data_IF_330000401028
#
_entry.id   IF_330000401028
#
_cell.length_a   1.000
_cell.length_b   1.000
_cell.length_c   1.000
_cell.angle_alpha   90.00
_cell.angle_beta   90.00
_cell.angle_gamma   90.00
#
_symmetry.space_group_name_H-M   'P 1'
#
loop_
_entity.id
_entity.type
_entity.pdbx_description
1 polymer ?
#
# COMPACT_ATOMS: atom_id res chain seq x y z
N UNK A 1 4.36 -21.21 -21.09
CA UNK A 1 5.22 -20.17 -20.34
C UNK A 1 5.82 -20.17 -19.30
N UNK A 2 6.95 -19.59 -18.89
CA UNK A 2 7.48 -20.00 -17.80
C UNK A 2 6.54 -19.49 -16.15
N UNK A 3 7.13 -19.76 -15.31
CA UNK A 3 6.97 -19.81 -13.94
C UNK A 3 6.78 -18.48 -13.49
N UNK A 4 7.56 -17.38 -14.30
CA UNK A 4 7.87 -16.30 -14.13
C UNK A 4 7.06 -15.55 -14.91
N UNK A 5 6.70 -15.93 -16.19
CA UNK A 5 5.98 -15.12 -16.53
C UNK A 5 4.19 -15.43 -16.39
N UNK A 6 3.92 -16.53 -16.30
CA UNK A 6 2.84 -16.68 -15.29
C UNK A 6 2.63 -15.80 -13.48
N UNK A 7 3.54 -15.73 -13.40
CA UNK A 7 3.37 -15.23 -12.02
C UNK A 7 3.67 -12.84 -12.84
N UNK A 8 4.53 -12.85 -13.52
CA UNK A 8 4.41 -11.41 -13.84
C UNK A 8 2.68 -10.98 -14.82
N UNK A 9 2.06 -12.34 -15.26
CA UNK A 9 1.09 -12.33 -15.83
C UNK A 9 -0.42 -11.98 -14.71
N UNK A 10 0.28 -12.61 -13.57
CA UNK A 10 -0.60 -12.41 -12.65
C UNK A 10 -0.28 -10.98 -11.79
N UNK A 11 0.53 -10.47 -11.69
CA UNK A 11 1.11 -9.28 -11.28
C UNK A 11 0.24 -7.97 -12.11
N UNK A 12 0.21 -8.31 -13.58
CA UNK A 12 -0.91 -7.33 -14.49
C UNK A 12 -1.75 -6.98 -14.27
N UNK A 13 -2.44 -8.14 -13.11
CA UNK A 13 -4.19 -7.43 -12.89
C UNK A 13 -4.48 -7.56 -11.47
N UNK A 14 -4.60 -6.17 -11.06
CA UNK A 14 -4.20 -6.25 -9.62
C UNK A 14 -5.65 -6.90 -8.63
N UNK A 15 -6.36 -7.11 -9.30
CA UNK A 15 -7.68 -8.17 -8.60
C UNK A 15 -6.99 -9.21 -7.91
N UNK A 16 -6.30 -9.70 -8.48
CA UNK A 16 -5.24 -11.13 -8.58
C UNK A 16 -4.15 -10.94 -7.40
N UNK A 17 -3.99 -10.08 -7.13
CA UNK A 17 -2.40 -8.91 -6.05
C UNK A 17 -3.20 -9.56 -4.77
N UNK A 18 -4.46 -9.58 -4.65
CA UNK A 18 -5.06 -9.67 -3.10
C UNK A 18 -5.06 -11.27 -2.50
N UNK A 19 -5.69 -11.82 -3.31
CA UNK A 19 -5.82 -13.67 -3.31
C UNK A 19 -4.39 -13.73 -2.83
N UNK A 20 -3.01 -13.56 -3.91
CA UNK A 20 -1.93 -14.04 -3.32
C UNK A 20 -1.37 -13.52 -1.95
N UNK A 21 -2.17 -12.46 -1.46
CA UNK A 21 -1.48 -11.92 0.25
C UNK A 21 -2.53 -13.08 0.37
N UNK A 22 -4.01 -13.61 0.85
CA UNK A 22 -4.88 -14.79 1.43
C UNK A 22 -3.61 -15.78 1.71
N UNK A 23 -3.10 -16.90 0.50
CA UNK A 23 -2.57 -17.88 0.74
C UNK A 23 -1.06 -18.27 1.22
N UNK A 24 -0.96 -16.87 2.31
CA UNK A 24 0.45 -16.39 3.16
C UNK A 24 0.54 -17.25 3.70
N UNK A 25 1.39 -18.05 5.02
CA UNK A 25 0.82 -18.61 5.80
C UNK A 25 0.40 -18.43 7.03
N UNK A 26 0.01 -18.53 7.96
CA UNK A 26 -0.73 -18.27 9.36
C UNK A 26 0.09 -17.93 10.11
N UNK A 27 1.13 -18.58 10.07
CA UNK A 27 2.79 -18.97 10.78
C UNK A 27 3.15 -17.21 10.91
N UNK A 28 3.19 -16.68 9.63
CA UNK A 28 4.11 -15.27 10.09
C UNK A 28 2.93 -13.94 9.81
N UNK A 29 2.02 -14.27 9.47
CA UNK A 29 1.21 -13.21 9.79
C UNK A 29 -0.40 -13.84 10.11
N UNK A 30 -0.79 -13.35 12.03
CA UNK A 30 -2.50 -13.31 11.87
C UNK A 30 -3.19 -13.40 11.09
N UNK A 31 -3.61 -14.94 10.18
CA UNK A 31 -4.12 -14.76 8.51
C UNK A 31 -4.78 -13.16 7.95
N UNK A 32 -5.02 -13.39 7.01
CA UNK A 32 -5.35 -11.85 6.44
C UNK A 32 -7.22 -12.38 6.63
N UNK A 33 -7.61 -12.71 8.11
CA UNK A 33 -8.86 -13.27 7.56
C UNK A 33 -10.15 -12.05 7.15
N UNK A 34 -11.04 -12.87 7.03
CA UNK A 34 -12.41 -11.90 6.52
C UNK A 34 -12.81 -10.53 7.49
N UNK A 35 -11.95 -10.30 8.58
CA UNK A 35 -12.22 -9.00 9.17
C UNK A 35 -11.22 -7.59 9.21
N UNK A 36 -9.65 -8.16 8.48
CA UNK A 36 -8.61 -7.62 8.69
C UNK A 36 -8.82 -5.94 7.86
N UNK A 37 -10.24 -5.66 7.09
CA UNK A 37 -10.66 -4.77 6.10
C UNK A 37 -11.60 -3.86 6.80
N UNK A 38 -11.44 -2.36 5.79
CA UNK A 38 -12.67 -1.57 6.13
C UNK A 38 -14.36 -1.89 5.48
N UNK A 39 -15.03 -1.66 6.16
CA UNK A 39 -16.59 -1.69 5.36
C UNK A 39 -16.38 -0.49 4.61
N UNK A 40 -17.27 -0.39 3.28
CA UNK A 40 -17.66 0.35 2.42
C UNK A 40 -18.08 1.82 2.79
N UNK A 41 -18.80 1.27 4.22
CA UNK A 41 -19.36 2.91 4.29
C UNK A 41 -18.55 3.42 5.40
N UNK A 42 -17.50 2.68 6.08
CA UNK A 42 -16.00 3.55 6.30
C UNK A 42 -15.74 4.37 5.23
N UNK A 43 -15.19 3.84 4.26
CA UNK A 43 -14.71 4.35 2.90
C UNK A 43 -15.68 5.59 2.28
N UNK A 44 -16.48 5.76 2.08
CA UNK A 44 -17.65 6.38 1.69
C UNK A 44 -17.16 7.65 3.07
N UNK A 45 -17.45 7.42 4.11
CA UNK A 45 -17.30 8.73 5.03
C UNK A 45 -15.98 9.29 5.16
N UNK A 46 -15.04 8.70 4.77
CA UNK A 46 -13.60 8.95 4.59
C UNK A 46 -13.57 10.21 3.24
N UNK A 47 -13.93 9.76 2.27
CA UNK A 47 -13.96 9.94 1.30
C UNK A 47 -15.23 11.60 1.07
N UNK A 48 -15.77 11.19 1.45
CA UNK A 48 -16.36 12.60 1.85
C UNK A 48 -16.07 13.63 2.65
N UNK A 49 -15.17 13.45 3.83
CA UNK A 49 -14.81 14.35 5.17
C UNK A 49 -13.37 14.54 4.41
N UNK A 50 -12.53 13.85 3.54
CA UNK A 50 -11.52 14.22 2.25
C UNK A 50 -11.52 14.99 1.28
N UNK A 51 -13.25 15.19 0.81
CA UNK A 51 -13.89 15.91 -0.28
C UNK A 51 -13.53 15.75 -1.90
N UNK A 52 -12.83 13.93 -1.81
CA UNK A 52 -11.94 12.92 -2.94
C UNK A 52 -12.73 11.38 -2.70
N UNK A 53 -12.57 11.41 -4.02
CA UNK A 53 -12.30 9.83 -4.12
C UNK A 53 -11.39 9.15 -3.74
N UNK A 54 -11.06 7.77 -3.18
CA UNK A 54 -10.10 6.84 -3.04
C UNK A 54 -10.13 6.56 -4.42
N UNK A 55 -8.95 6.49 -5.33
CA UNK A 55 -8.50 5.21 -5.95
C UNK A 55 -9.29 3.95 -5.90
N UNK A 56 -9.82 3.14 -7.02
CA UNK A 56 -10.38 1.91 -6.82
C UNK A 56 -9.37 0.84 -6.05
N UNK A 57 -7.84 0.75 -6.72
CA UNK A 57 -7.31 -0.16 -6.09
C UNK A 57 -6.77 -0.11 -4.43
N UNK A 58 -6.70 1.47 -3.48
CA UNK A 58 -6.52 1.61 -2.71
C UNK A 58 -7.92 1.54 -1.51
N UNK A 59 -9.13 1.75 -2.48
CA UNK A 59 -10.39 0.80 -1.97
C UNK A 59 -10.06 -0.49 -1.32
N UNK A 60 -9.80 -1.42 -2.88
CA UNK A 60 -9.66 -3.03 -2.81
C UNK A 60 -8.75 -3.09 -1.44
N UNK A 61 -7.75 -2.20 -1.06
CA UNK A 61 -6.39 -2.34 -0.53
C UNK A 61 -7.05 -2.72 1.00
N UNK A 62 -8.33 -1.68 1.33
CA UNK A 62 -7.96 -1.03 2.57
C UNK A 62 -9.50 -2.19 2.80
N UNK A 63 -10.08 -2.45 2.11
CA UNK A 63 -11.39 -3.59 2.24
C UNK A 63 -10.64 -4.99 2.30
N UNK A 64 -9.22 -4.98 1.47
CA UNK A 64 -8.80 -6.52 1.80
C UNK A 64 -8.17 -6.58 3.47
N UNK A 65 -7.28 -5.41 3.14
CA UNK A 65 -6.44 -5.96 4.78
C UNK A 65 -5.82 -4.77 5.66
N UNK A 66 -6.82 -3.57 5.30
CA UNK A 66 -6.48 -2.28 5.32
C UNK A 66 -6.21 -1.78 6.98
N UNK A 67 -6.57 -2.33 8.13
CA UNK A 67 -6.62 -3.14 9.45
C UNK A 67 -5.30 -3.34 10.23
N UNK A 68 -4.98 -4.75 8.94
CA UNK A 68 -3.74 -5.51 9.20
C UNK A 68 -2.66 -4.50 8.81
N UNK A 69 -2.58 -4.30 7.70
CA UNK A 69 -1.54 -3.66 6.74
C UNK A 69 -1.25 -2.09 7.66
N UNK A 70 -2.47 -1.63 8.29
CA UNK A 70 -1.79 -0.12 9.34
C UNK A 70 -1.13 -0.61 10.71
N UNK A 71 -0.60 -1.83 10.97
CA UNK A 71 -0.14 -2.18 12.07
C UNK A 71 1.33 -2.96 11.89
N UNK A 72 1.98 -2.43 10.48
CA UNK A 72 3.05 -2.78 10.16
C UNK A 72 4.30 -1.49 10.59
N UNK A 73 6.00 -1.69 10.42
CA UNK A 73 6.84 -0.57 10.45
C UNK A 73 6.63 0.46 9.67
N UNK A 74 5.99 0.06 8.39
CA UNK A 74 5.43 1.22 7.22
C UNK A 74 3.59 0.96 7.31
N UNK A 75 3.46 1.55 8.03
CA UNK A 75 1.88 1.08 8.30
C UNK A 75 0.86 2.14 6.81
N UNK A 76 0.34 1.19 5.99
CA UNK A 76 -0.85 2.08 5.31
C UNK A 76 -1.86 3.11 6.43
N UNK A 77 -1.55 4.00 5.87
CA UNK A 77 -2.36 4.82 6.98
C UNK A 77 -3.78 4.50 7.05
N UNK A 78 -4.25 4.85 8.40
CA UNK A 78 -5.69 4.39 8.60
C UNK A 78 -6.31 5.29 7.65
N UNK A 79 -7.57 5.08 7.07
CA UNK A 79 -8.71 5.56 6.30
C UNK A 79 -8.63 7.10 6.36
N UNK A 80 -9.38 7.19 7.87
CA UNK A 80 -9.59 8.59 8.42
C UNK A 80 -8.39 9.67 8.76
N UNK A 81 -7.43 8.83 8.54
CA UNK A 81 -6.02 9.73 8.62
C UNK A 81 -5.14 9.85 7.21
N UNK A 82 -5.96 9.40 6.71
CA UNK A 82 -5.13 10.17 4.83
C UNK A 82 -5.74 11.32 4.66
N UNK A 83 -4.67 12.20 3.86
CA UNK A 83 -4.35 13.31 3.95
C UNK A 83 -4.17 13.88 2.56
N UNK A 84 -4.50 14.96 1.84
CA UNK A 84 -3.73 15.68 1.04
C UNK A 84 -2.65 16.87 1.61
N UNK A 85 -1.13 16.44 1.24
CA UNK A 85 -0.49 17.65 1.16
C UNK A 85 0.70 18.34 0.28
N UNK A 86 0.62 18.99 -0.30
CA UNK A 86 0.93 19.70 -1.81
C UNK A 86 0.97 18.84 -2.87
N UNK A 87 -0.24 18.72 -3.29
CA UNK A 87 -0.77 17.94 -4.11
C UNK A 87 -0.72 16.59 -4.04
N UNK A 88 -0.25 15.51 -3.24
CA UNK A 88 0.12 14.43 -3.17
C UNK A 88 -1.05 13.51 -2.04
N UNK A 89 -2.22 12.99 -2.53
CA UNK A 89 -2.75 12.05 -1.14
C UNK A 89 -1.87 10.86 -0.97
N UNK A 90 -1.46 11.38 0.81
CA UNK A 90 -0.71 10.56 1.38
C UNK A 90 -1.83 9.41 1.77
N UNK A 91 -1.53 8.09 1.18
CA UNK A 91 -2.05 6.70 2.27
C UNK A 91 -1.08 5.76 2.93
N UNK A 92 0.58 5.90 2.78
CA UNK A 92 1.54 5.50 3.11
C UNK A 92 2.24 6.43 3.89
N UNK A 93 2.92 5.77 4.62
CA UNK A 93 3.89 6.53 5.55
C UNK A 93 4.90 5.72 6.39
N UNK A 94 6.22 5.93 6.56
CA UNK A 94 7.20 5.56 7.49
C UNK A 94 6.78 5.59 9.25
N UNK A 95 7.59 4.85 10.01
CA UNK A 95 6.83 4.82 11.00
C UNK A 95 6.84 6.45 11.65
N UNK A 96 7.33 7.22 11.42
CA UNK A 96 7.91 8.57 11.59
C UNK A 96 7.83 9.99 10.95
N UNK A 97 6.97 9.56 9.62
CA UNK A 97 6.65 10.35 8.44
C UNK A 97 7.52 11.29 7.99
N UNK A 98 8.90 10.41 8.00
CA UNK A 98 10.36 11.31 7.07
C UNK A 98 9.70 10.70 5.82
N UNK A 99 9.60 9.91 5.12
CA UNK A 99 9.03 9.73 3.90
C UNK A 99 7.34 9.15 4.12
N UNK A 100 6.72 9.68 2.74
CA UNK A 100 5.39 9.33 2.65
C UNK A 100 5.19 9.62 0.92
N UNK A 101 4.48 8.01 0.97
CA UNK A 101 4.20 7.68 -0.41
C UNK A 101 2.62 8.23 -0.45
N UNK A 102 2.00 8.42 -2.08
CA UNK A 102 0.73 8.89 -2.18
C UNK A 102 0.18 8.81 -3.58
N UNK A 103 -0.54 9.47 -3.97
CA UNK A 103 -1.02 9.45 -5.67
C UNK A 103 -1.26 11.06 -6.02
N UNK A 104 -0.84 11.46 -7.05
CA UNK A 104 -0.78 12.97 -7.43
C UNK A 104 -2.53 13.39 -7.65
N UNK A 105 -3.24 14.58 -7.01
CA UNK A 105 -4.35 14.56 -6.52
C UNK A 105 -4.63 14.64 -8.14
N UNK A 106 -3.92 15.00 -9.17
CA UNK A 106 -4.59 15.18 -10.73
C UNK A 106 -4.64 13.56 -11.16
N UNK A 107 -4.25 12.56 -10.50
CA UNK A 107 -4.76 11.12 -11.10
C UNK A 107 -5.12 10.25 -10.56
N UNK A 108 -6.31 10.98 -9.45
CA UNK A 108 -7.12 10.43 -8.28
C UNK A 108 -8.58 9.91 -9.21
N UNK A 109 -8.85 10.08 -10.65
CA UNK A 109 -9.74 9.82 -11.54
C UNK A 109 -9.37 8.16 -11.82
N UNK A 110 -7.95 8.22 -11.59
CA UNK A 110 -7.46 6.58 -12.39
C UNK A 110 -7.57 5.64 -11.49
N UNK A 111 -8.38 4.13 -11.75
CA UNK A 111 -8.37 2.91 -10.86
C UNK A 111 -7.43 3.22 -10.12
N UNK A 112 -6.25 2.51 -10.80
CA UNK A 112 -4.94 1.96 -10.00
C UNK A 112 -3.36 2.99 -10.60
N UNK A 113 -3.42 4.09 -9.98
CA UNK A 113 -2.95 5.37 -10.34
C UNK A 113 -1.23 5.80 -9.93
N UNK A 114 -0.26 5.69 -10.75
CA UNK A 114 0.73 5.74 -9.76
C UNK A 114 1.31 6.63 -8.32
N UNK A 115 2.09 5.69 -8.16
CA UNK A 115 2.54 6.36 -6.88
C UNK A 115 4.02 6.97 -6.42
N UNK A 116 3.55 7.86 -5.70
CA UNK A 116 5.22 9.23 -5.55
C UNK A 116 5.75 8.32 -4.13
N UNK A 117 6.94 9.08 -3.88
CA UNK A 117 7.96 9.24 -2.93
C UNK A 117 7.73 11.07 -2.48
N UNK A 118 7.56 11.29 -1.59
CA UNK A 118 8.03 12.65 -1.19
C UNK A 118 8.62 12.13 0.48
N UNK A 119 10.30 12.56 -0.59
CA UNK A 119 11.33 11.91 0.75
C UNK A 119 11.82 13.57 1.61
N UNK A 120 10.49 14.18 1.79
CA UNK A 120 11.13 15.35 2.76
C UNK A 120 9.70 15.29 3.81
N UNK A 121 8.92 13.65 3.46
CA UNK A 121 7.92 14.30 4.52
C UNK A 121 6.69 15.10 4.38
N UNK A 122 6.20 14.78 5.75
CA UNK A 122 5.20 16.32 6.19
C UNK A 122 5.76 17.44 6.27
N UNK A 123 7.05 17.01 7.05
CA UNK A 123 7.97 17.75 7.74
C UNK A 123 8.78 18.66 6.59
N UNK A 124 8.26 19.03 5.28
CA UNK A 124 8.84 19.94 4.19
C UNK A 124 8.92 21.32 5.12
N UNK A 125 10.00 21.96 5.17
CA UNK A 125 9.89 23.17 5.81
C UNK A 125 8.99 24.22 5.06
N UNK A 126 8.31 24.44 5.94
CA UNK A 126 6.82 25.44 5.59
C UNK A 126 7.72 26.49 4.15
N UNK A 127 7.59 26.06 3.07
CA UNK A 127 7.20 26.58 1.84
C UNK A 127 8.56 26.12 1.06
N UNK A 128 8.96 24.66 0.92
CA UNK A 128 9.99 24.01 0.46
C UNK A 128 9.41 23.34 -0.68
N UNK A 129 9.20 22.87 -2.16
CA UNK A 129 8.36 22.29 -2.62
C UNK A 129 8.63 20.79 -2.51
N UNK A 130 7.85 20.00 -2.13
CA UNK A 130 7.73 18.19 -2.42
C UNK A 130 8.41 17.96 -3.87
N UNK A 131 10.07 17.32 -3.25
CA UNK A 131 10.22 16.26 -3.78
C UNK A 131 9.95 15.05 -4.34
N UNK A 132 8.44 15.44 -5.63
CA UNK A 132 7.78 14.19 -5.67
C UNK A 132 8.66 13.30 -6.35
N UNK A 133 9.00 12.09 -6.18
CA UNK A 133 9.59 11.08 -6.86
C UNK A 133 9.01 9.93 -7.26
N UNK A 134 9.17 9.40 -8.38
CA UNK A 134 7.83 8.35 -9.24
C UNK A 134 8.37 6.98 -8.42
N UNK A 135 7.55 6.40 -7.51
CA UNK A 135 8.24 5.06 -7.53
C UNK A 135 7.55 4.24 -8.22
N UNK A 136 6.19 3.97 -8.16
CA UNK A 136 5.33 2.95 -8.81
C UNK A 136 4.67 3.17 -10.16
N UNK A 137 4.17 2.35 -10.88
CA UNK A 137 3.28 2.71 -12.46
C UNK A 137 1.85 2.83 -11.75
N UNK A 138 1.68 1.58 -10.65
CA UNK A 138 0.52 0.85 -9.79
C UNK A 138 0.34 1.19 -8.26
N UNK A 139 -0.65 1.58 -7.83
CA UNK A 139 -0.59 1.76 -6.11
C UNK A 139 -0.89 0.06 -6.19
N UNK A 140 -1.83 -0.48 -6.36
CA UNK A 140 -1.56 -1.96 -6.12
C UNK A 140 -0.12 -3.15 -6.35
N UNK A 141 0.32 -2.26 -7.61
CA UNK A 141 1.86 -2.68 -7.34
C UNK A 141 2.99 -2.66 -5.93
N UNK A 142 2.76 -1.38 -5.92
CA UNK A 142 3.38 -0.41 -4.74
C UNK A 142 2.86 -1.14 -3.37
N UNK A 143 2.01 -1.52 -3.04
CA UNK A 143 1.00 -2.00 -2.10
C UNK A 143 1.85 -3.38 -2.04
N UNK A 144 1.45 -4.24 -2.93
CA UNK A 144 2.04 -5.74 -2.77
C UNK A 144 3.59 -5.72 -2.69
N UNK A 145 4.54 -4.83 -3.12
CA UNK A 145 6.17 -4.99 -3.43
C UNK A 145 6.40 -4.47 -1.93
N UNK A 146 5.83 -3.34 -0.92
CA UNK A 146 5.73 -3.11 0.39
C UNK A 146 5.51 -4.35 1.00
N UNK A 147 4.70 -4.99 1.35
CA UNK A 147 4.13 -5.69 1.73
C UNK A 147 5.31 -7.52 1.90
N UNK A 148 5.37 -7.42 0.79
CA UNK A 148 7.14 -8.34 0.27
C UNK A 148 7.90 -7.82 0.91
N UNK A 149 8.36 -6.97 0.87
CA UNK A 149 10.27 -5.98 1.52
C UNK A 149 9.25 -6.59 3.03
N UNK A 150 8.24 -5.53 3.68
CA UNK A 150 7.85 -5.86 5.14
C UNK A 150 8.51 -7.74 5.36
N UNK A 151 7.75 -8.36 4.56
CA UNK A 151 7.80 -9.92 4.60
C UNK A 151 9.66 -10.20 4.83
N UNK A 152 9.75 -9.85 3.34
CA UNK A 152 11.63 -10.26 3.44
C UNK A 152 12.34 -9.90 4.79
N UNK A 153 12.07 -8.57 5.18
CA UNK A 153 13.12 -7.40 6.24
C UNK A 153 12.80 -8.09 7.75
N UNK A 154 11.58 -8.45 7.81
CA UNK A 154 11.12 -8.81 9.20
C UNK A 154 10.90 -9.93 9.38
N UNK A 155 10.81 -10.90 8.33
CA UNK A 155 10.60 -12.51 8.86
C UNK A 155 11.90 -13.29 9.61
N UNK A 156 10.96 -13.61 10.92
CA UNK A 156 12.05 -14.57 11.66
C UNK A 156 13.44 -15.50 11.09
N UNK A 157 14.29 -15.41 11.54
CA UNK A 157 15.68 -16.31 10.47
C UNK A 157 15.25 -17.30 9.74
N UNK A 158 14.28 -18.23 10.77
CA UNK A 158 13.82 -19.86 10.27
C UNK A 158 13.27 -20.15 8.83
N UNK A 159 12.61 -18.86 8.42
CA UNK A 159 11.49 -18.83 7.27
C UNK A 159 13.25 -19.19 6.36
N UNK A 160 13.83 -17.86 6.08
CA UNK A 160 14.91 -17.54 5.10
C UNK A 160 15.80 -18.77 5.24
N UNK A 161 16.24 -19.90 5.93
CA UNK A 161 16.88 -20.32 5.56
C UNK A 161 16.71 -21.51 4.84
N UNK A 162 15.41 -21.99 4.52
CA UNK A 162 14.67 -23.09 3.54
C UNK A 162 14.30 -22.05 2.51
N UNK A 163 14.18 -21.61 1.99
CA UNK A 163 14.73 -20.39 0.87
C UNK A 163 16.20 -20.67 0.25
N UNK A 164 16.96 -20.96 0.54
CA UNK A 164 18.48 -20.76 0.40
C UNK A 164 19.26 -22.37 0.08
N UNK A 165 18.32 -23.31 0.44
CA UNK A 165 18.46 -24.50 0.18
C UNK A 165 17.69 -25.03 -0.67
N UNK A 166 17.26 -24.22 -1.67
CA UNK A 166 16.64 -25.00 -3.11
C UNK A 166 17.17 -24.67 -3.95
#
# INVERSE_FOLDING_TARGET
MSDAQQFAARLAHRQRLWPLLEGWPEAWCQSFGKQTGYFEFELDKVEQELGNKLPVSLREAYRFAGRRLAKYNHPLVEPHRVFIVQNLLVFWAENQYVETWGVHTKDLKEEDPPVYVDLNGCDSELGKPSQLVWQNAKVSEFIFQMVLWDYMEWAPAPAVARLRRG
#
